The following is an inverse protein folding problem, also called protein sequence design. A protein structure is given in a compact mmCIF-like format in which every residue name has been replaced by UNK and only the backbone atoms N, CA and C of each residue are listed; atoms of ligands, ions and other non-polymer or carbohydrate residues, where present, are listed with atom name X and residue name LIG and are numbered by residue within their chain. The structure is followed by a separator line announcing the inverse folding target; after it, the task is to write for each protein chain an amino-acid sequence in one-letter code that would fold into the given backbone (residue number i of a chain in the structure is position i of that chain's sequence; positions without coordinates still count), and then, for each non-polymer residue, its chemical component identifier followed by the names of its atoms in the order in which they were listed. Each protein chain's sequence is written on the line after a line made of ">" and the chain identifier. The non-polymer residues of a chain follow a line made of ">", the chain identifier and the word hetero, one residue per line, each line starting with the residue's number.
data_IF_751307204635
#
_entry.id   IF_751307204635
#
_cell.length_a   1.000
_cell.length_b   1.000
_cell.length_c   1.000
_cell.angle_alpha   90.00
_cell.angle_beta   90.00
_cell.angle_gamma   90.00
#
_symmetry.space_group_name_H-M   'P 1'
#
loop_
_entity.id
_entity.type
_entity.pdbx_description
1 polymer ?
#
# COMPACT_ATOMS: atom_id res chain seq x y z
N UNK A 1 -4.26 -12.25 -24.95
CA UNK A 1 -3.41 -12.76 -24.96
C UNK A 1 -2.64 -11.42 -25.17
N UNK A 2 -3.13 -9.85 -24.68
CA UNK A 2 -2.59 -8.95 -24.65
C UNK A 2 -1.36 -8.19 -23.48
N UNK A 3 -1.64 -9.08 -22.33
CA UNK A 3 -1.47 -8.41 -21.08
C UNK A 3 0.47 -9.04 -20.51
N UNK A 4 1.34 -9.71 -21.74
CA UNK A 4 2.51 -10.30 -21.60
C UNK A 4 3.15 -9.08 -22.10
N UNK A 5 2.58 -8.21 -22.71
CA UNK A 5 3.95 -7.07 -22.97
C UNK A 5 3.78 -5.27 -22.36
N UNK A 6 2.91 -5.39 -21.91
CA UNK A 6 2.65 -4.45 -20.59
C UNK A 6 3.06 -4.01 -19.50
N UNK A 7 4.37 -3.47 -19.86
CA UNK A 7 4.96 -3.92 -18.79
C UNK A 7 4.86 -2.78 -17.71
N UNK A 8 3.88 -1.71 -18.15
CA UNK A 8 3.32 -0.66 -16.88
C UNK A 8 4.86 0.46 -17.10
N UNK A 9 4.16 1.51 -16.47
CA UNK A 9 5.18 3.04 -16.27
C UNK A 9 6.62 2.73 -16.02
N UNK A 10 7.68 2.39 -16.64
CA UNK A 10 9.22 2.46 -16.68
C UNK A 10 8.95 0.85 -16.67
N UNK A 11 8.40 -0.13 -16.90
CA UNK A 11 8.87 -1.45 -17.41
C UNK A 11 8.86 -1.67 -15.66
N UNK A 12 8.23 -1.12 -14.87
CA UNK A 12 7.69 -1.90 -13.18
C UNK A 12 7.48 -3.28 -13.25
N UNK A 13 6.06 -3.45 -13.99
CA UNK A 13 5.47 -4.87 -14.41
C UNK A 13 6.44 -5.97 -14.20
N UNK A 14 7.93 -5.63 -14.71
CA UNK A 14 8.66 -7.13 -15.30
C UNK A 14 9.61 -7.32 -14.17
N UNK A 15 9.57 -6.21 -13.34
CA UNK A 15 10.92 -6.27 -12.06
C UNK A 15 10.61 -6.23 -10.60
N UNK A 16 10.92 -6.46 -9.53
CA UNK A 16 10.77 -7.07 -8.66
C UNK A 16 10.61 -5.18 -8.23
N UNK A 17 9.40 -4.60 -7.10
CA UNK A 17 9.24 -3.32 -6.71
C UNK A 17 9.33 -3.93 -4.92
N UNK A 18 9.70 -2.50 -4.73
CA UNK A 18 8.82 -1.99 -3.31
C UNK A 18 7.87 -1.28 -3.44
N UNK A 19 6.88 -1.44 -2.61
CA UNK A 19 5.40 -0.71 -2.65
C UNK A 19 5.46 -0.40 -0.78
N UNK A 20 4.30 0.60 -0.94
CA UNK A 20 3.94 1.01 0.31
C UNK A 20 2.45 -0.41 0.90
N UNK A 21 2.03 -0.34 -0.16
CA UNK A 21 0.63 -1.31 0.11
C UNK A 21 0.66 -2.14 -0.88
N UNK A 22 0.13 -3.44 -0.91
CA UNK A 22 -0.18 -4.60 -1.56
C UNK A 22 -2.04 -5.16 -1.72
N UNK A 23 -2.68 -5.52 -2.53
CA UNK A 23 -3.97 -6.15 -2.41
C UNK A 23 -3.64 -7.36 -1.21
N UNK A 24 -4.43 -7.38 -0.34
CA UNK A 24 -4.61 -8.95 0.51
C UNK A 24 -4.87 -9.92 0.30
N UNK A 25 -5.05 -10.07 -1.45
CA UNK A 25 -5.45 -11.57 -1.85
C UNK A 25 -4.25 -12.69 -1.26
N UNK A 26 -3.02 -12.32 -1.96
CA UNK A 26 -1.91 -13.39 -1.49
C UNK A 26 -0.91 -12.45 -1.07
N UNK A 27 -0.54 -12.82 0.54
CA UNK A 27 0.57 -11.88 1.42
C UNK A 27 1.66 -12.91 1.97
N UNK A 28 2.71 -13.22 1.40
CA UNK A 28 3.71 -13.60 3.05
C UNK A 28 4.20 -12.39 3.66
N UNK A 29 3.82 -12.80 5.02
CA UNK A 29 4.44 -11.93 6.63
C UNK A 29 5.07 -12.48 7.30
N UNK A 30 6.26 -11.85 7.14
CA UNK A 30 7.39 -12.51 8.42
C UNK A 30 6.96 -12.59 9.63
N UNK A 31 7.49 -13.48 10.27
CA UNK A 31 7.22 -13.30 11.91
C UNK A 31 7.54 -12.06 12.46
N UNK A 32 8.83 -11.37 12.28
CA UNK A 32 9.10 -10.07 12.82
C UNK A 32 8.09 -9.13 12.48
N UNK A 33 7.48 -8.96 11.43
CA UNK A 33 6.05 -8.11 10.51
C UNK A 33 5.34 -8.29 11.61
N UNK A 34 4.56 -9.87 11.25
CA UNK A 34 3.79 -10.23 12.24
C UNK A 34 3.55 -9.87 13.87
N UNK A 35 4.47 -10.52 14.58
CA UNK A 35 4.80 -9.95 15.86
C UNK A 35 4.85 -8.14 16.16
N UNK A 36 5.79 -7.47 15.85
CA UNK A 36 5.62 -6.18 15.63
C UNK A 36 4.64 -5.22 14.97
N UNK A 37 3.90 -5.67 14.29
CA UNK A 37 2.73 -4.99 13.63
C UNK A 37 1.40 -5.72 14.49
N UNK A 38 1.71 -6.15 14.99
CA UNK A 38 0.28 -7.33 15.45
C UNK A 38 -1.05 -7.31 14.96
N UNK A 39 -1.66 -7.86 15.11
CA UNK A 39 -3.42 -8.41 14.37
C UNK A 39 -3.79 -7.54 13.34
N UNK A 40 -5.00 -7.90 12.45
CA UNK A 40 -5.94 -6.67 11.83
C UNK A 40 -7.02 -5.75 12.77
N UNK A 41 -7.15 -5.06 12.57
CA UNK A 41 -8.11 -3.78 13.04
C UNK A 41 -9.33 -4.34 12.46
N UNK A 42 -10.16 -5.40 13.43
CA UNK A 42 -11.26 -6.23 12.34
C UNK A 42 -12.37 -5.21 12.82
N UNK A 43 -12.17 -4.73 14.00
CA UNK A 43 -12.76 -3.30 14.51
C UNK A 43 -13.33 -2.24 13.15
N UNK A 44 -12.11 -1.74 12.98
CA UNK A 44 -12.03 -0.85 11.87
C UNK A 44 -12.25 -0.54 10.46
N UNK A 45 -11.88 -2.08 9.99
CA UNK A 45 -11.56 -2.41 8.75
C UNK A 45 -11.60 -4.18 8.52
N UNK A 46 -13.14 -4.60 8.46
CA UNK A 46 -13.61 -5.54 8.81
C UNK A 46 -13.35 -6.20 7.69
N UNK A 47 -13.63 -5.63 6.43
CA UNK A 47 -13.91 -5.80 4.81
C UNK A 47 -12.94 -4.88 3.86
N UNK A 48 -13.27 -3.70 3.63
CA UNK A 48 -12.34 -2.94 3.20
C UNK A 48 -11.34 -2.53 4.15
N UNK A 49 -9.77 -2.48 2.96
CA UNK A 49 -8.67 -1.52 3.38
C UNK A 49 -7.97 -2.06 4.65
N UNK A 50 -8.62 -3.45 5.48
CA UNK A 50 -7.61 -4.21 5.95
C UNK A 50 -6.41 -4.68 5.43
N UNK A 51 -6.15 -4.72 4.52
CA UNK A 51 -4.97 -4.68 3.51
C UNK A 51 -3.91 -3.50 3.37
N UNK A 52 -4.71 -2.52 3.34
CA UNK A 52 -4.19 -0.60 3.28
C UNK A 52 -3.62 -0.87 4.66
N UNK A 53 -4.16 -0.82 5.33
CA UNK A 53 -3.84 -0.74 7.41
C UNK A 53 -3.01 -1.55 7.59
N UNK A 54 -2.72 -2.67 7.28
CA UNK A 54 -1.87 -3.38 7.86
C UNK A 54 -0.37 -3.24 6.96
N UNK A 55 -0.23 -2.66 5.78
CA UNK A 55 0.58 -2.21 5.13
C UNK A 55 1.23 -0.96 5.21
N UNK A 56 0.08 -0.25 5.90
CA UNK A 56 0.70 1.32 6.39
C UNK A 56 1.18 1.05 8.21
N UNK A 57 0.32 -0.02 8.18
CA UNK A 57 1.43 -0.25 9.96
C UNK A 57 2.19 -0.79 10.14
N UNK A 58 2.80 -1.59 9.12
CA UNK A 58 4.10 -2.64 8.67
C UNK A 58 5.47 -1.09 7.82
N UNK A 59 4.82 -0.84 7.34
CA UNK A 59 5.67 0.86 6.54
C UNK A 59 5.99 1.81 7.89
N UNK A 60 5.20 2.20 8.13
CA UNK A 60 5.30 2.88 9.64
C UNK A 60 6.40 2.13 11.01
N UNK A 61 6.35 1.15 10.60
CA UNK A 61 7.37 0.21 11.67
C UNK A 61 8.62 -0.13 11.30
N UNK A 62 8.61 0.20 9.63
CA UNK A 62 9.95 0.19 8.94
C UNK A 62 10.14 -1.43 8.33
N UNK A 63 9.45 -1.86 8.15
CA UNK A 63 8.87 -3.21 7.33
C UNK A 63 8.91 -2.82 5.48
N UNK A 64 9.52 -3.38 4.84
CA UNK A 64 9.46 -3.09 3.28
C UNK A 64 8.25 -4.14 2.38
N UNK A 65 7.15 -3.57 2.07
CA UNK A 65 6.42 -4.53 0.93
C UNK A 65 7.43 -4.92 0.03
N UNK A 66 7.23 -5.84 -0.12
CA UNK A 66 8.11 -6.67 -1.67
C UNK A 66 7.12 -6.78 -2.84
N UNK A 67 6.90 -6.56 -3.87
CA UNK A 67 5.93 -6.99 -4.79
C UNK A 67 7.13 -7.21 -6.10
N UNK A 68 6.36 -9.10 -6.19
CA UNK A 68 7.14 -9.81 -7.66
C UNK A 68 6.21 -10.58 -8.52
N UNK A 69 6.46 -9.91 -9.99
CA UNK A 69 6.03 -10.13 -10.56
C UNK A 69 6.15 -12.09 -11.16
N UNK A 70 7.51 -12.41 -10.66
CA UNK A 70 8.00 -13.84 -10.62
C UNK A 70 6.71 -15.15 -9.87
N UNK A 71 5.84 -14.49 -9.07
CA UNK A 71 5.12 -15.54 -8.94
C UNK A 71 3.74 -15.05 -9.36
N UNK A 72 2.83 -16.01 -9.64
CA UNK A 72 1.50 -15.89 -10.05
C UNK A 72 0.33 -16.86 -9.63
N UNK A 73 -0.46 -16.34 -8.92
CA UNK A 73 -1.53 -16.86 -8.21
C UNK A 73 -2.98 -16.68 -9.09
N UNK A 74 -3.92 -17.31 -9.30
CA UNK A 74 -5.15 -16.95 -10.04
C UNK A 74 -6.32 -16.74 -8.23
N UNK A 75 -6.46 -15.40 -8.41
CA UNK A 75 -7.84 -14.91 -7.78
C UNK A 75 -8.97 -15.13 -8.52
N UNK A 76 -9.72 -16.19 -7.82
CA UNK A 76 -11.61 -15.92 -8.35
C UNK A 76 -12.59 -15.01 -7.38
N UNK A 77 -12.62 -13.27 -8.33
CA UNK A 77 -12.73 -12.60 -7.49
C UNK A 77 -14.17 -12.92 -7.32
N UNK A 78 -14.99 -12.26 -6.56
CA UNK A 78 -16.01 -11.73 -6.20
C UNK A 78 -17.65 -12.76 -6.40
N UNK A 79 -17.34 -13.83 -5.94
CA UNK A 79 -18.18 -14.78 -5.66
C UNK A 79 -18.81 -14.48 -3.88
N UNK A 80 -17.80 -14.19 -2.93
CA UNK A 80 -18.58 -14.09 -1.58
C UNK A 80 -18.66 -12.80 -1.34
N UNK A 81 -18.06 -11.35 -1.86
CA UNK A 81 -18.60 -10.29 -1.11
C UNK A 81 -19.54 -9.45 -1.41
N UNK A 82 -20.03 -9.78 -3.06
CA UNK A 82 -21.01 -8.86 -3.14
C UNK A 82 -20.70 -7.36 -3.81
N UNK A 83 -22.07 -6.69 -3.82
CA UNK A 83 -21.59 -5.21 -4.13
C UNK A 83 -21.90 -4.61 -2.76
N UNK A 84 -21.04 -2.89 -2.66
CA UNK A 84 -21.12 -2.63 -2.03
C UNK A 84 -21.26 -0.78 -2.17
N UNK A 85 -22.23 -1.15 -3.15
CA UNK A 85 -22.98 0.34 -3.72
C UNK A 85 -24.49 0.85 -2.81
N UNK A 86 -24.99 -0.03 -2.43
CA UNK A 86 -26.11 -0.02 -1.78
C UNK A 86 -26.49 -0.60 -0.11
N UNK A 87 -27.05 0.69 0.71
CA UNK A 87 -27.31 -0.35 1.52
C UNK A 87 -26.69 -0.39 2.99
N UNK A 88 -26.43 -0.95 3.98
CA UNK A 88 -25.60 -1.53 4.91
C UNK A 88 -23.72 -1.31 4.67
N UNK A 89 -23.51 -2.02 3.59
CA UNK A 89 -22.32 -2.39 3.15
C UNK A 89 -21.58 -1.36 2.48
N UNK A 90 -22.19 -0.51 1.69
CA UNK A 90 -21.87 1.07 0.99
C UNK A 90 -21.62 1.97 2.52
N UNK A 91 -21.92 2.18 3.47
CA UNK A 91 -22.42 2.28 4.84
C UNK A 91 -21.23 2.26 5.37
N UNK A 92 -20.62 0.36 6.06
CA UNK A 92 -19.53 0.10 6.14
C UNK A 92 -18.63 0.77 5.52
N UNK A 93 -18.63 0.41 4.18
CA UNK A 93 -17.41 0.83 3.28
C UNK A 93 -16.86 2.28 3.45
N UNK A 94 -17.87 3.36 3.37
CA UNK A 94 -17.69 4.69 3.55
C UNK A 94 -16.85 4.60 5.06
N UNK A 95 -17.03 3.79 6.25
CA UNK A 95 -16.35 4.19 7.44
C UNK A 95 -15.38 3.49 7.23
N UNK A 96 -15.04 2.90 7.13
CA UNK A 96 -13.76 1.93 6.94
C UNK A 96 -12.68 2.65 5.85
N UNK A 97 -13.43 3.39 4.70
CA UNK A 97 -12.58 4.46 3.89
C UNK A 97 -11.91 6.23 5.10
N UNK A 98 -13.09 6.25 5.75
CA UNK A 98 -12.96 7.26 6.38
C UNK A 98 -11.71 6.77 8.02
N UNK A 99 -11.68 6.17 8.04
CA UNK A 99 -10.84 5.56 9.57
C UNK A 99 -9.58 5.24 8.72
N UNK A 100 -9.52 5.21 7.53
CA UNK A 100 -8.25 4.73 7.17
C UNK A 100 -8.04 6.22 6.59
N UNK A 101 -8.30 6.83 6.19
CA UNK A 101 -8.09 8.67 5.84
C UNK A 101 -7.67 9.22 6.92
N UNK A 102 -8.33 9.01 8.29
CA UNK A 102 -8.42 9.47 9.46
C UNK A 102 -6.83 9.15 10.04
N UNK A 103 -6.63 7.41 10.10
CA UNK A 103 -5.18 6.96 10.96
C UNK A 103 -4.18 7.04 10.19
N UNK A 104 -4.08 6.91 8.79
CA UNK A 104 -2.74 7.35 8.02
C UNK A 104 -3.04 8.41 7.37
N UNK A 105 -3.42 9.36 7.51
CA UNK A 105 -3.74 10.78 6.64
C UNK A 105 -3.62 10.41 5.29
N UNK A 106 -4.00 10.12 4.51
CA UNK A 106 -3.71 9.34 3.17
C UNK A 106 -4.17 10.86 2.26
N UNK A 107 -4.76 11.71 2.91
CA UNK A 107 -4.92 13.12 2.16
C UNK A 107 -3.21 13.71 1.84
N UNK A 108 -2.52 13.92 3.07
CA UNK A 108 -1.48 14.34 2.85
C UNK A 108 -0.15 12.99 2.90
N UNK A 109 -0.21 11.91 2.80
CA UNK A 109 0.57 10.88 2.73
C UNK A 109 1.12 10.99 1.34
N UNK A 110 2.28 10.87 1.31
CA UNK A 110 3.47 10.72 -0.13
C UNK A 110 3.67 9.86 -0.28
N UNK A 111 3.44 8.57 -0.73
CA UNK A 111 3.87 7.74 -1.44
C UNK A 111 5.35 7.61 -2.15
N UNK A 112 6.13 6.17 -1.26
CA UNK A 112 7.90 6.54 -1.80
C UNK A 112 7.54 5.37 -3.06
N UNK A 113 6.46 4.62 -3.00
CA UNK A 113 6.66 4.14 -4.35
C UNK A 113 5.87 4.71 -5.43
N UNK A 114 5.54 5.81 -5.33
CA UNK A 114 5.26 6.63 -6.48
C UNK A 114 6.01 7.64 -6.74
N UNK A 115 6.41 7.54 -8.09
CA UNK A 115 7.70 8.72 -8.96
C UNK A 115 6.75 9.75 -8.67
N UNK A 116 7.19 10.37 -8.39
CA UNK A 116 6.59 11.99 -8.39
C UNK A 116 6.88 13.34 -9.78
N UNK A 117 7.12 12.13 -10.72
CA UNK A 117 6.74 12.91 -12.26
C UNK A 117 6.24 12.11 -12.70
N UNK A 118 4.94 11.23 -11.95
CA UNK A 118 3.76 10.75 -12.69
C UNK A 118 2.77 11.24 -11.59
N UNK A 119 1.32 11.38 -12.63
CA UNK A 119 0.55 12.05 -12.35
C UNK A 119 -0.51 10.02 -11.46
N UNK A 120 -1.04 10.55 -10.20
CA UNK A 120 -1.73 9.43 -9.06
C UNK A 120 -3.37 9.22 -9.62
N UNK A 121 -3.70 9.77 -10.94
CA UNK A 121 -5.18 9.03 -10.69
C UNK A 121 -5.58 8.22 -11.67
N UNK A 122 -4.83 7.81 -12.80
CA UNK A 122 -5.14 6.87 -13.73
C UNK A 122 -3.70 6.07 -13.66
N UNK A 123 -4.00 4.33 -13.69
CA UNK A 123 -3.11 3.23 -14.05
C UNK A 123 -2.17 3.78 -15.04
N UNK A 124 -2.25 4.43 -16.38
CA UNK A 124 -1.77 4.76 -17.17
C UNK A 124 -1.34 6.10 -16.89
N UNK A 125 -0.33 6.77 -15.88
CA UNK A 125 0.13 8.05 -15.96
C UNK A 125 0.52 8.75 -16.69
N UNK A 126 -0.14 10.09 -16.81
CA UNK A 126 0.64 10.91 -17.67
C UNK A 126 2.31 11.86 -16.73
N UNK A 127 2.94 12.22 -17.34
CA UNK A 127 4.73 12.48 -16.83
C UNK A 127 3.98 13.93 -16.80
N UNK A 128 4.25 14.39 -15.46
CA UNK A 128 4.52 15.86 -15.02
C UNK A 128 6.16 16.07 -14.88
N UNK A 129 6.03 17.08 -15.83
CA UNK A 129 7.37 17.91 -16.12
C UNK A 129 7.83 18.40 -14.70
N UNK A 130 8.56 18.73 -13.88
CA UNK A 130 8.50 18.95 -12.43
C UNK A 130 9.60 20.29 -13.11
N UNK A 131 9.26 21.70 -12.67
CA UNK A 131 9.95 22.69 -12.81
C UNK A 131 11.07 22.84 -12.18
N UNK A 132 11.45 21.95 -11.06
CA UNK A 132 12.80 22.37 -10.32
C UNK A 132 12.68 20.64 -10.35
N UNK A 133 13.87 19.79 -9.83
CA UNK A 133 14.25 18.55 -9.94
C UNK A 133 13.31 18.43 -8.37
N UNK A 134 12.69 16.91 -8.27
CA UNK A 134 12.08 16.80 -6.70
C UNK A 134 13.02 16.25 -5.64
N UNK A 135 13.04 16.20 -4.40
CA UNK A 135 14.31 15.81 -3.32
C UNK A 135 13.80 14.48 -3.45
N UNK A 136 15.07 13.93 -2.96
CA UNK A 136 14.90 12.26 -2.79
C UNK A 136 14.34 12.07 -1.48
N UNK A 137 13.33 11.12 -2.27
CA UNK A 137 12.15 10.58 -1.14
C UNK A 137 13.28 9.05 -0.72
N UNK A 138 12.78 9.34 0.66
CA UNK A 138 13.03 8.31 1.48
C UNK A 138 12.05 6.81 1.72
N UNK A 139 12.22 5.55 1.67
CA UNK A 139 11.41 4.93 2.28
C UNK A 139 11.02 4.74 3.42
N UNK A 140 12.36 4.75 4.56
CA UNK A 140 11.92 5.06 6.15
C UNK A 140 12.91 6.55 6.75
N UNK A 141 11.95 6.84 7.49
CA UNK A 141 12.66 7.50 8.81
C UNK A 141 13.73 7.23 9.06
N UNK A 142 14.76 7.70 9.62
CA UNK A 142 16.10 7.62 10.43
C UNK A 142 15.63 7.86 11.75
N UNK A 143 14.62 6.96 12.36
CA UNK A 143 14.46 6.99 13.78
C UNK A 143 16.39 7.45 14.33
N UNK A 144 16.15 8.30 14.90
CA UNK A 144 17.11 9.07 15.84
C UNK A 144 17.24 8.49 16.89
N UNK A 145 17.79 7.31 17.13
CA UNK A 145 18.42 6.20 18.71
C UNK A 145 18.93 7.54 19.23
N UNK A 146 18.01 7.89 20.04
CA UNK A 146 18.72 8.55 21.90
C UNK A 146 18.83 7.04 22.64
N UNK A 147 20.37 6.65 21.81
CA UNK A 147 20.99 6.48 23.02
C UNK A 147 21.50 6.78 24.24
N UNK A 148 20.05 6.62 25.10
CA UNK A 148 20.79 6.41 26.62
C UNK A 148 21.37 6.00 27.25
N UNK A 149 22.46 6.10 27.38
CA UNK A 149 23.46 5.80 28.22
C UNK A 149 23.22 5.98 29.70
N UNK A 150 22.65 5.71 30.12
CA UNK A 150 22.38 5.35 31.40
C UNK A 150 23.83 4.79 32.41
N UNK A 151 24.84 5.24 32.93
CA UNK A 151 25.66 4.83 33.67
C UNK A 151 25.31 3.82 35.27
#
# INVERSE_FOLDING_TARGET
>A
TQRSHYGGPMNRLHVRNSMTCVTGAVMLISADCARTVGAWDEERFAVAYNDVDYCMRAYKAGFRSVWTPFACLYHHESVSRGSDLVGARKKRFDMEKDNLRALHQTAVFVDPAINPSYERRFSTPTVLLPHKLNVIQKWFEKKLTQKNFHQ
#
